data_IF_336066909794
#
_entry.id   IF_336066909794
#
_cell.length_a   1.000
_cell.length_b   1.000
_cell.length_c   1.000
_cell.angle_alpha   90.00
_cell.angle_beta   90.00
_cell.angle_gamma   90.00
#
_symmetry.space_group_name_H-M   'P 1'
#
loop_
_entity.id
_entity.type
_entity.pdbx_description
1 polymer ?
#
# COMPACT_ATOMS: atom_id res chain seq x y z
N UNK A 1 -10.57 -13.84 -3.36
CA UNK A 1 -11.36 -13.39 -3.58
C UNK A 1 -11.28 -12.62 -1.96
N UNK A 2 -11.93 -11.35 -1.66
CA UNK A 2 -11.54 -11.32 -0.26
C UNK A 2 -10.52 -10.42 0.24
N UNK A 3 -9.61 -10.17 -0.39
CA UNK A 3 -8.18 -9.10 0.02
C UNK A 3 -8.59 -7.45 -0.48
N UNK A 4 -8.45 -7.54 -1.56
CA UNK A 4 -9.46 -6.31 -2.20
C UNK A 4 -10.55 -5.78 -1.18
N UNK A 5 -11.17 -6.71 -1.42
CA UNK A 5 -12.74 -5.80 -0.29
C UNK A 5 -12.09 -5.38 1.00
N UNK A 6 -11.41 -6.14 1.99
CA UNK A 6 -10.78 -5.60 2.89
C UNK A 6 -10.42 -4.26 2.68
N UNK A 7 -9.48 -4.15 1.83
CA UNK A 7 -8.89 -2.90 1.42
C UNK A 7 -10.14 -1.37 1.04
N UNK A 8 -10.54 -2.13 0.26
CA UNK A 8 -11.76 -1.11 -0.43
C UNK A 8 -12.75 -0.33 0.64
N UNK A 9 -13.13 -1.28 1.60
CA UNK A 9 -13.90 -1.07 2.62
C UNK A 9 -12.87 0.38 3.65
N UNK A 10 -11.48 -0.17 3.70
CA UNK A 10 -10.97 1.38 4.40
C UNK A 10 -11.14 2.38 3.61
N UNK A 11 -10.79 2.06 2.12
CA UNK A 11 -10.71 3.28 1.00
C UNK A 11 -11.95 3.93 0.89
N UNK A 12 -13.00 3.90 0.93
CA UNK A 12 -14.84 3.94 1.21
C UNK A 12 -15.04 4.82 2.53
N UNK A 13 -14.26 4.02 3.70
CA UNK A 13 -14.39 5.18 4.86
C UNK A 13 -14.20 6.69 4.54
N UNK A 14 -12.39 5.97 4.40
CA UNK A 14 -11.63 7.38 4.31
C UNK A 14 -12.26 8.46 3.08
N UNK A 15 -12.57 7.96 1.74
CA UNK A 15 -12.69 8.80 1.09
C UNK A 15 -14.27 9.48 1.19
N UNK A 16 -15.05 9.03 2.12
CA UNK A 16 -16.37 9.59 2.82
C UNK A 16 -16.29 10.52 3.53
N UNK A 17 -15.09 10.35 4.60
CA UNK A 17 -14.66 11.53 5.10
C UNK A 17 -14.29 12.26 5.03
N UNK A 18 -13.28 12.64 4.04
CA UNK A 18 -12.46 13.20 3.35
C UNK A 18 -13.74 14.39 2.29
N UNK A 19 -14.88 13.44 1.90
CA UNK A 19 -15.87 14.06 1.25
C UNK A 19 -16.95 14.57 2.21
N UNK A 20 -17.21 14.64 3.27
CA UNK A 20 -18.13 15.02 4.57
C UNK A 20 -18.88 13.88 4.21
N UNK A 21 -18.99 12.93 4.13
CA UNK A 21 -20.15 12.21 3.92
C UNK A 21 -20.63 11.58 5.49
N UNK A 22 -19.30 10.90 6.10
CA UNK A 22 -19.27 10.93 7.55
C UNK A 22 -19.80 11.84 8.22
N UNK A 23 -21.02 11.53 9.51
CA UNK A 23 -20.87 9.85 9.99
C UNK A 23 -22.64 9.56 9.02
N UNK A 24 -23.07 10.02 7.80
CA UNK A 24 -24.39 9.92 8.13
C UNK A 24 -24.49 9.51 6.64
N UNK A 25 -23.42 9.07 5.90
CA UNK A 25 -23.81 8.50 4.39
C UNK A 25 -22.76 8.03 3.81
N UNK A 26 -22.09 6.70 2.99
CA UNK A 26 -20.84 6.40 2.42
C UNK A 26 -20.87 6.51 1.24
N UNK A 27 -19.72 7.40 0.52
CA UNK A 27 -19.92 7.93 -1.27
C UNK A 27 -19.29 6.49 -1.34
N UNK A 28 -19.47 5.43 -2.49
CA UNK A 28 -18.95 4.32 -3.21
C UNK A 28 -17.98 4.60 -4.08
N UNK A 29 -18.25 6.37 -4.81
CA UNK A 29 -17.14 6.36 -5.76
C UNK A 29 -16.42 8.03 -5.48
N UNK A 30 -15.09 7.69 -5.82
CA UNK A 30 -14.27 8.99 -5.06
C UNK A 30 -12.99 8.79 -5.46
N UNK A 31 -12.04 9.66 -4.70
CA UNK A 31 -10.54 9.57 -5.05
C UNK A 31 -9.56 8.36 -4.72
N UNK A 32 -9.86 7.63 -4.28
CA UNK A 32 -9.38 6.45 -3.79
C UNK A 32 -9.92 5.04 -4.78
N UNK A 33 -11.65 5.34 -4.35
CA UNK A 33 -11.92 3.60 -5.19
C UNK A 33 -13.11 4.29 -5.66
N UNK A 34 -13.65 3.23 -7.00
CA UNK A 34 -14.80 3.72 -7.82
C UNK A 34 -15.17 2.15 -7.98
N UNK A 35 -16.03 1.91 -6.81
CA UNK A 35 -16.89 0.78 -6.89
C UNK A 35 -18.04 0.61 -8.06
N UNK A 36 -18.49 1.53 -7.92
CA UNK A 36 -20.07 1.52 -8.84
C UNK A 36 -21.23 1.78 -7.96
N UNK A 37 -22.39 0.89 -8.02
CA UNK A 37 -23.25 1.19 -7.35
C UNK A 37 -23.55 0.27 -5.79
N UNK A 38 -24.96 0.50 -5.85
CA UNK A 38 -25.47 -0.44 -3.80
C UNK A 38 -24.90 -1.95 -5.03
N UNK A 39 -25.86 -2.43 -6.31
CA UNK A 39 -25.82 -3.42 -6.27
C UNK A 39 -24.09 -4.28 -6.38
N UNK A 40 -22.74 -3.75 -6.84
CA UNK A 40 -22.11 -3.78 -6.87
C UNK A 40 -20.95 -4.95 -5.76
N UNK A 41 -21.74 -3.75 -4.55
CA UNK A 41 -20.99 -3.80 -3.40
C UNK A 41 -22.45 -4.89 -2.39
N UNK A 42 -23.33 -5.11 -2.50
CA UNK A 42 -24.09 -5.93 -1.64
C UNK A 42 -23.79 -7.67 -2.09
N UNK A 43 -23.79 -8.17 -1.35
CA UNK A 43 -23.28 -10.13 -1.30
C UNK A 43 -25.02 -10.13 -2.34
N UNK A 44 -25.05 -11.12 -3.52
CA UNK A 44 -25.96 -11.05 -4.20
C UNK A 44 -26.43 -12.32 -3.39
N UNK A 45 -26.47 -13.05 -2.25
CA UNK A 45 -27.07 -14.22 -1.98
C UNK A 45 -27.72 -13.51 0.22
N UNK A 46 -27.40 -12.53 0.15
CA UNK A 46 -27.80 -11.82 1.36
C UNK A 46 -28.90 -12.13 1.64
N UNK A 47 -29.51 -12.12 2.67
CA UNK A 47 -30.50 -11.77 3.54
C UNK A 47 -31.17 -10.67 4.13
N UNK A 48 -30.15 -9.76 4.10
CA UNK A 48 -30.09 -8.49 4.84
C UNK A 48 -29.64 -7.47 3.51
N UNK A 49 -30.43 -6.38 3.65
CA UNK A 49 -30.21 -4.81 2.64
C UNK A 49 -29.63 -4.11 3.23
N UNK A 50 -28.23 -4.69 4.12
CA UNK A 50 -26.65 -3.59 4.74
C UNK A 50 -26.12 -4.32 5.05
N UNK A 51 -24.59 -3.18 4.53
CA UNK A 51 -23.65 -3.51 5.08
C UNK A 51 -23.34 -2.97 6.41
N UNK A 52 -22.79 -3.95 7.19
CA UNK A 52 -21.82 -3.26 8.81
C UNK A 52 -20.76 -3.76 8.60
N UNK A 53 -19.81 -2.22 8.55
CA UNK A 53 -18.57 -2.39 9.29
C UNK A 53 -17.78 -1.67 10.53
N UNK A 54 -17.29 -2.58 11.30
CA UNK A 54 -16.69 -2.15 12.72
C UNK A 54 -14.78 -1.69 12.36
N UNK A 55 -14.54 -0.83 12.63
CA UNK A 55 -13.04 -0.33 13.26
C UNK A 55 -13.18 -0.34 14.58
N UNK A 56 -12.02 -1.17 15.17
CA UNK A 56 -11.58 -1.11 16.50
C UNK A 56 -10.11 -0.57 16.71
N UNK A 57 -9.86 0.83 17.66
CA UNK A 57 -8.68 1.10 18.05
C UNK A 57 -8.08 1.53 19.13
N UNK A 58 -7.76 0.55 20.11
CA UNK A 58 -7.37 0.95 21.39
C UNK A 58 -8.67 1.12 22.48
N UNK A 59 -9.35 0.48 22.25
CA UNK A 59 -10.48 0.18 23.19
C UNK A 59 -11.90 1.41 22.80
N UNK A 60 -11.09 1.98 21.44
CA UNK A 60 -12.22 3.01 20.48
C UNK A 60 -13.11 2.00 19.68
N UNK A 61 -14.41 2.43 19.20
CA UNK A 61 -15.31 1.32 18.29
C UNK A 61 -16.11 2.58 17.35
N UNK A 62 -16.18 2.15 16.05
CA UNK A 62 -16.65 3.14 15.24
C UNK A 62 -17.37 2.18 14.56
N UNK A 63 -18.89 1.90 14.78
CA UNK A 63 -19.63 1.18 13.70
C UNK A 63 -20.29 2.11 12.87
N UNK A 64 -20.35 1.30 11.82
CA UNK A 64 -21.17 1.93 10.22
C UNK A 64 -22.43 0.55 9.56
N UNK A 65 -23.30 1.15 9.70
CA UNK A 65 -24.25 0.83 9.16
C UNK A 65 -24.54 1.18 8.22
N UNK A 66 -24.54 0.43 6.44
CA UNK A 66 -24.47 0.71 5.33
C UNK A 66 -25.87 0.69 4.67
N UNK A 67 -26.91 1.75 4.17
CA UNK A 67 -28.19 0.56 3.92
C UNK A 67 -28.30 0.77 2.33
N UNK A 68 -28.81 -0.26 2.01
CA UNK A 68 -29.08 -0.82 0.29
C UNK A 68 -29.92 0.12 0.06
N UNK A 69 -29.68 1.15 -1.41
CA UNK A 69 -30.50 1.88 -1.60
C UNK A 69 -30.04 1.49 -3.38
N UNK A 70 -31.03 1.42 -4.02
CA UNK A 70 -30.80 0.49 -5.61
C UNK A 70 -30.59 1.90 -6.57
N UNK A 71 -29.82 1.58 -7.32
CA UNK A 71 -28.77 2.73 -7.98
C UNK A 71 -28.48 3.71 -7.35
N UNK A 72 -28.18 3.41 -6.56
CA UNK A 72 -27.29 4.97 -5.48
C UNK A 72 -25.74 4.79 -5.48
N UNK A 73 -24.76 5.40 -5.88
CA UNK A 73 -23.57 5.53 -5.06
C UNK A 73 -22.90 6.23 -4.34
N UNK A 74 -24.38 7.38 -3.50
CA UNK A 74 -23.85 7.56 -2.31
C UNK A 74 -25.31 6.80 -1.20
N UNK A 75 -24.63 5.78 -0.31
CA UNK A 75 -25.50 5.08 0.77
C UNK A 75 -25.79 6.03 1.95
N UNK A 76 -26.60 5.91 2.29
CA UNK A 76 -27.33 6.67 3.84
C UNK A 76 -26.53 5.48 4.77
N UNK A 77 -26.29 5.89 6.13
CA UNK A 77 -25.46 4.87 6.80
C UNK A 77 -26.04 5.49 8.00
N UNK A 78 -25.80 4.88 9.00
CA UNK A 78 -26.01 4.88 11.03
C UNK A 78 -24.67 4.68 11.24
N UNK A 79 -23.97 5.83 12.13
CA UNK A 79 -22.98 4.97 12.71
C UNK A 79 -22.79 5.20 14.43
N UNK A 80 -22.45 4.65 15.20
CA UNK A 80 -22.22 4.24 16.23
C UNK A 80 -20.32 4.60 16.52
N UNK A 81 -20.40 5.47 17.72
CA UNK A 81 -19.19 6.07 18.23
C UNK A 81 -18.77 7.58 17.35
N UNK A 82 -17.58 7.91 17.68
CA UNK A 82 -16.29 8.97 17.13
C UNK A 82 -15.54 8.49 15.91
N UNK A 83 -15.69 8.44 14.77
CA UNK A 83 -14.55 8.08 13.98
C UNK A 83 -13.23 9.20 14.12
N UNK A 84 -13.38 10.12 14.26
CA UNK A 84 -12.42 10.84 14.76
C UNK A 84 -11.07 10.49 16.06
N UNK A 85 -11.88 9.35 16.68
CA UNK A 85 -11.10 8.81 17.35
C UNK A 85 -10.37 7.54 16.87
N UNK A 86 -9.94 6.82 15.39
CA UNK A 86 -9.73 5.86 14.87
C UNK A 86 -8.70 6.73 13.81
N UNK A 87 -7.31 6.39 13.83
CA UNK A 87 -6.24 6.36 13.29
C UNK A 87 -6.63 6.21 11.56
N UNK A 88 -7.42 5.95 11.13
CA UNK A 88 -8.12 5.62 10.10
C UNK A 88 -8.50 7.55 8.90
N UNK A 89 -8.87 7.95 9.95
CA UNK A 89 -9.24 9.56 9.74
C UNK A 89 -8.41 10.34 10.24
N UNK A 90 -7.23 10.49 10.66
CA UNK A 90 -6.51 11.06 11.16
C UNK A 90 -5.90 11.35 9.97
N UNK A 91 -4.64 12.96 10.04
CA UNK A 91 -3.78 13.10 8.71
C UNK A 91 -2.68 12.10 8.88
N UNK A 92 -1.87 12.09 7.67
CA UNK A 92 -0.86 11.46 7.77
C UNK A 92 -1.33 9.93 6.49
N UNK A 93 -1.96 9.89 6.14
CA UNK A 93 -3.18 9.09 5.32
C UNK A 93 -2.65 8.48 3.78
N UNK A 94 -1.86 7.86 3.72
CA UNK A 94 -1.48 7.38 1.73
C UNK A 94 -1.68 6.38 1.19
N UNK A 95 -2.24 6.03 -0.32
CA UNK A 95 -2.86 4.97 -0.55
C UNK A 95 -1.92 4.68 -1.98
N UNK A 96 -1.31 3.81 -2.05
CA UNK A 96 -0.82 3.35 -3.84
C UNK A 96 -1.90 2.46 -4.02
N UNK A 97 -2.27 2.37 -5.64
CA UNK A 97 -3.01 1.09 -5.75
C UNK A 97 -2.43 0.77 -6.73
N UNK A 98 -2.44 -0.56 -7.09
CA UNK A 98 -1.80 -1.49 -8.25
C UNK A 98 -1.47 -1.17 -9.45
N UNK A 99 -2.31 0.04 -9.62
CA UNK A 99 -1.90 0.61 -11.42
C UNK A 99 -1.56 1.90 -11.81
N UNK A 100 -0.20 1.99 -10.64
CA UNK A 100 0.90 3.29 -10.50
C UNK A 100 1.07 3.56 -11.82
N UNK A 101 1.40 4.63 -11.82
CA UNK A 101 1.65 5.63 -13.00
C UNK A 101 3.37 4.71 -13.55
N UNK A 102 2.97 4.31 -15.13
CA UNK A 102 4.18 3.47 -16.16
C UNK A 102 4.94 4.58 -16.06
N UNK A 103 6.21 4.59 -16.05
CA UNK A 103 7.04 5.05 -16.77
C UNK A 103 7.12 6.35 -17.90
N UNK A 104 7.68 7.24 -16.95
CA UNK A 104 7.04 8.48 -17.79
C UNK A 104 8.77 9.33 -18.06
N UNK A 105 8.55 10.28 -18.61
CA UNK A 105 10.04 11.22 -18.86
C UNK A 105 9.57 12.65 -17.82
N UNK A 106 8.42 12.69 -18.54
CA UNK A 106 7.15 13.90 -17.26
C UNK A 106 6.16 13.84 -16.45
N UNK A 107 6.60 14.50 -15.36
CA UNK A 107 5.00 14.23 -14.12
C UNK A 107 4.70 15.17 -13.73
N UNK A 108 3.36 15.40 -13.62
CA UNK A 108 2.56 16.28 -13.07
C UNK A 108 3.11 17.15 -12.03
N UNK A 109 2.64 18.19 -11.40
CA UNK A 109 3.25 19.27 -10.21
C UNK A 109 2.06 19.08 -9.57
N UNK A 110 1.92 19.51 -8.07
CA UNK A 110 0.45 19.74 -7.42
C UNK A 110 0.89 20.21 -6.10
N UNK A 111 0.70 21.11 -6.00
CA UNK A 111 1.33 21.96 -4.36
C UNK A 111 0.14 21.35 -3.28
N UNK A 112 -0.89 21.35 -3.88
CA UNK A 112 -2.66 20.79 -3.51
C UNK A 112 -1.86 20.13 -2.74
N UNK A 113 -1.58 18.70 -3.76
CA UNK A 113 -1.66 17.10 -3.20
C UNK A 113 -0.44 17.07 -1.86
N UNK A 114 1.35 17.25 -2.27
CA UNK A 114 2.19 17.12 -1.69
C UNK A 114 2.40 18.16 -0.38
N UNK A 115 2.09 19.43 -0.48
CA UNK A 115 1.89 20.27 0.43
C UNK A 115 1.03 20.44 1.53
N UNK A 116 -0.55 20.39 1.08
CA UNK A 116 -1.84 20.45 1.59
C UNK A 116 -2.22 19.24 2.14
N UNK A 117 -2.01 18.14 1.31
CA UNK A 117 -2.50 16.73 1.57
C UNK A 117 -1.33 16.19 2.12
N UNK A 118 0.20 15.66 2.07
CA UNK A 118 1.38 15.06 2.09
C UNK A 118 1.26 13.94 1.64
N UNK A 119 0.44 14.03 0.26
CA UNK A 119 0.07 12.61 -0.42
C UNK A 119 0.65 12.70 -1.88
N UNK A 120 1.26 11.41 -2.47
CA UNK A 120 1.97 11.40 -3.80
C UNK A 120 0.95 10.86 -4.92
N UNK A 121 -0.38 10.84 -4.23
CA UNK A 121 -1.75 10.67 -5.47
C UNK A 121 -1.74 9.05 -5.52
N UNK A 122 -3.04 8.39 -5.57
CA UNK A 122 -3.34 7.15 -5.97
C UNK A 122 -2.68 5.84 -6.34
N UNK A 123 -1.81 6.78 -8.08
CA UNK A 123 -1.33 5.92 -8.60
C UNK A 123 0.14 6.83 -8.99
N UNK A 124 0.57 7.60 -7.58
CA UNK A 124 2.08 7.71 -7.34
C UNK A 124 2.18 8.85 -8.03
N UNK A 125 1.20 9.49 -9.17
CA UNK A 125 1.82 10.53 -10.14
C UNK A 125 2.54 11.83 -9.31
N UNK A 126 2.24 12.08 -8.07
CA UNK A 126 2.95 13.13 -7.80
C UNK A 126 4.56 13.22 -7.20
N UNK A 127 4.98 11.65 -6.80
CA UNK A 127 6.02 11.35 -6.08
C UNK A 127 7.44 12.08 -6.87
N UNK A 128 7.32 12.34 -8.37
CA UNK A 128 8.86 13.27 -8.82
C UNK A 128 9.13 15.00 -8.26
N UNK A 129 7.41 14.99 -8.23
CA UNK A 129 7.48 16.50 -7.83
C UNK A 129 7.41 16.48 -5.96
N UNK A 130 7.14 16.05 -5.48
CA UNK A 130 7.61 15.56 -3.86
C UNK A 130 8.89 15.36 -3.56
N UNK A 131 9.54 14.82 -4.79
CA UNK A 131 11.30 14.64 -4.51
C UNK A 131 12.04 15.91 -5.17
N UNK A 132 11.42 16.42 -5.91
CA UNK A 132 11.97 17.71 -6.19
C UNK A 132 12.12 18.69 -4.78
N UNK A 133 10.60 18.83 -4.38
CA UNK A 133 10.53 19.69 -2.96
C UNK A 133 11.54 19.20 -2.22
N UNK A 134 11.07 18.01 -1.34
CA UNK A 134 11.46 17.68 -0.15
C UNK A 134 12.41 16.46 -0.12
N UNK A 135 13.78 16.41 -0.97
CA UNK A 135 14.84 15.73 -1.38
C UNK A 135 15.66 15.71 0.00
N UNK A 136 15.56 16.57 0.71
CA UNK A 136 16.75 17.37 1.65
C UNK A 136 16.18 17.35 3.01
N UNK A 137 14.75 16.61 2.86
CA UNK A 137 14.26 16.65 4.04
C UNK A 137 14.80 15.51 4.99
N UNK A 138 14.69 15.42 6.24
CA UNK A 138 15.29 14.04 6.86
C UNK A 138 14.53 13.11 6.99
N UNK A 139 14.40 12.35 7.10
CA UNK A 139 13.38 11.21 7.27
C UNK A 139 12.86 11.12 8.78
N UNK A 140 11.92 10.83 9.69
CA UNK A 140 11.51 10.83 10.43
C UNK A 140 11.82 9.34 11.48
N UNK A 141 12.27 8.44 10.93
CA UNK A 141 12.64 7.45 11.43
C UNK A 141 14.15 7.12 10.89
N UNK A 142 14.82 7.26 9.87
CA UNK A 142 16.43 7.34 9.72
C UNK A 142 16.85 8.83 9.72
N UNK A 143 17.41 9.41 10.67
CA UNK A 143 17.70 10.50 10.80
C UNK A 143 19.00 10.91 10.39
N UNK A 144 19.74 10.09 9.79
CA UNK A 144 21.16 9.99 9.64
C UNK A 144 21.30 9.84 7.86
N UNK A 145 20.10 10.23 7.40
CA UNK A 145 19.66 10.13 5.64
C UNK A 145 18.75 11.41 5.70
N UNK A 146 18.82 12.24 4.09
CA UNK A 146 17.94 12.87 3.66
C UNK A 146 17.10 11.51 3.10
N UNK A 147 15.85 12.48 2.45
CA UNK A 147 14.85 11.65 1.80
C UNK A 147 15.63 11.01 0.44
N UNK A 148 16.59 12.07 -0.64
CA UNK A 148 16.92 11.79 -2.05
C UNK A 148 17.71 10.19 -1.50
N UNK A 149 18.76 10.57 -0.33
CA UNK A 149 19.91 9.23 0.30
C UNK A 149 19.44 8.15 0.42
N UNK A 150 18.00 8.20 1.08
CA UNK A 150 17.18 6.90 1.09
C UNK A 150 16.79 6.32 0.35
N UNK A 151 16.08 6.98 -0.61
CA UNK A 151 15.55 6.57 -1.48
C UNK A 151 16.64 5.89 -2.62
N UNK A 152 17.90 6.58 -2.92
CA UNK A 152 18.85 6.46 -2.81
C UNK A 152 19.52 4.89 -3.05
N UNK A 153 19.48 4.66 -1.73
CA UNK A 153 20.08 3.48 -0.94
C UNK A 153 19.22 2.53 -1.54
N UNK A 154 17.83 2.49 -1.22
CA UNK A 154 16.58 1.68 -1.38
C UNK A 154 16.24 1.03 -2.84
N UNK A 155 16.73 1.79 -3.63
CA UNK A 155 16.75 1.40 -4.72
C UNK A 155 18.07 0.59 -5.39
N UNK A 156 19.22 1.08 -4.54
CA UNK A 156 20.24 0.53 -5.23
C UNK A 156 20.58 -1.22 -4.58
N UNK A 157 19.36 -1.25 -3.34
CA UNK A 157 19.47 -2.47 -2.60
C UNK A 157 18.41 -3.40 -3.86
N UNK A 158 17.42 -2.44 -4.52
CA UNK A 158 16.57 -3.40 -5.25
C UNK A 158 17.15 -3.67 -6.55
N UNK A 159 17.75 -2.40 -7.15
CA UNK A 159 18.35 -2.44 -8.36
C UNK A 159 19.91 -1.85 -8.70
N UNK A 160 20.60 -2.59 -8.08
CA UNK A 160 21.75 -1.90 -8.11
C UNK A 160 22.46 -1.21 -9.18
N UNK A 161 23.33 -0.16 -8.68
CA UNK A 161 24.23 0.95 -9.65
C UNK A 161 23.22 2.06 -10.45
N UNK A 162 21.60 1.61 -9.97
CA UNK A 162 20.98 3.01 -10.92
C UNK A 162 20.42 3.64 -9.85
N UNK A 163 20.86 5.23 -9.80
CA UNK A 163 21.03 6.34 -9.60
C UNK A 163 20.13 7.52 -9.96
N UNK A 164 19.48 8.25 -9.41
CA UNK A 164 17.82 8.88 -9.60
C UNK A 164 18.44 10.81 -9.60
N UNK A 165 17.62 11.30 -10.93
CA UNK A 165 17.91 12.26 -11.35
C UNK A 165 16.22 12.81 -10.79
N UNK A 166 15.93 14.14 -10.78
CA UNK A 166 15.03 14.72 -10.63
C UNK A 166 15.08 16.50 -10.43
N UNK A 167 14.15 17.08 -11.40
CA UNK A 167 14.34 18.40 -11.33
C UNK A 167 12.98 19.13 -11.97
N UNK A 168 12.65 20.27 -11.36
CA UNK A 168 11.19 21.10 -11.57
C UNK A 168 11.81 21.37 -12.87
N UNK A 169 11.04 21.93 -14.04
CA UNK A 169 10.37 22.01 -15.23
C UNK A 169 10.16 23.36 -15.36
N UNK A 170 11.15 24.47 -15.64
CA UNK A 170 11.22 25.70 -15.24
C UNK A 170 9.77 26.50 -15.92
N UNK A 171 9.19 27.38 -15.40
CA UNK A 171 8.08 28.33 -15.91
C UNK A 171 6.93 27.41 -16.07
N UNK A 172 6.65 25.90 -15.82
CA UNK A 172 5.68 24.62 -15.92
C UNK A 172 5.11 24.34 -14.75
N UNK A 173 3.75 23.18 -15.00
CA UNK A 173 3.59 22.42 -13.80
C UNK A 173 3.84 20.94 -14.27
N UNK A 174 5.35 20.78 -14.44
CA UNK A 174 5.99 19.67 -14.81
C UNK A 174 7.03 19.09 -14.16
N UNK A 175 7.38 17.75 -13.64
CA UNK A 175 8.98 18.00 -13.15
C UNK A 175 9.02 16.31 -14.54
N UNK A 176 10.39 16.52 -14.66
CA UNK A 176 11.20 15.44 -15.45
C UNK A 176 12.33 14.28 -14.11
N UNK A 177 11.68 13.24 -14.75
CA UNK A 177 12.70 12.26 -13.86
C UNK A 177 13.31 11.67 -14.67
N UNK A 178 14.67 10.74 -14.34
CA UNK A 178 15.93 10.64 -15.24
C UNK A 178 16.18 9.51 -13.96
N UNK A 179 17.59 8.77 -14.58
CA UNK A 179 17.91 7.87 -14.42
C UNK A 179 19.64 7.71 -14.76
N UNK A 180 20.57 7.48 -13.88
CA UNK A 180 21.60 7.36 -14.64
C UNK A 180 22.41 6.13 -13.31
N UNK A 181 23.57 5.46 -14.04
CA UNK A 181 24.64 4.68 -13.38
C UNK A 181 25.77 5.02 -12.86
N UNK A 182 26.21 4.57 -12.26
CA UNK A 182 27.51 5.15 -11.20
C UNK A 182 28.57 4.00 -10.80
N UNK A 183 28.90 4.17 -12.31
CA UNK A 183 30.78 2.88 -11.87
C UNK A 183 31.61 3.65 -11.54
N UNK A 184 32.75 3.31 -12.19
CA UNK A 184 33.96 4.17 -11.96
C UNK A 184 33.70 5.87 -12.52
N UNK A 185 32.71 5.90 -13.73
CA UNK A 185 31.88 7.07 -13.95
C UNK A 185 30.56 7.31 -13.47
N UNK A 186 30.36 8.51 -14.01
CA UNK A 186 28.80 8.76 -14.38
C UNK A 186 28.43 8.75 -15.83
N UNK A 187 27.23 7.67 -15.85
CA UNK A 187 26.75 7.66 -16.85
C UNK A 187 26.23 8.65 -17.76
N UNK A 188 25.75 9.10 -18.82
CA UNK A 188 24.60 9.72 -19.25
C UNK A 188 23.24 9.15 -17.96
N UNK A 189 22.76 10.58 -17.97
CA UNK A 189 20.91 10.55 -17.91
C UNK A 189 19.84 9.72 -18.50
N UNK A 190 19.29 8.29 -18.74
CA UNK A 190 18.34 7.81 -19.19
C UNK A 190 17.01 8.09 -18.86
N UNK A 191 16.69 8.02 -19.56
CA UNK A 191 14.95 8.29 -19.87
C UNK A 191 14.25 7.25 -18.87
N UNK A 192 13.10 7.49 -18.33
CA UNK A 192 12.62 6.00 -17.30
C UNK A 192 12.00 5.17 -18.15
N UNK A 193 11.80 5.48 -19.24
CA UNK A 193 10.99 4.49 -20.65
C UNK A 193 12.05 3.54 -21.18
N UNK A 194 13.58 3.98 -20.77
CA UNK A 194 14.62 3.10 -21.21
C UNK A 194 15.84 2.48 -20.35
N UNK A 195 15.07 2.46 -18.83
CA UNK A 195 15.38 1.59 -17.95
C UNK A 195 14.62 0.84 -17.36
N UNK A 196 14.55 -0.50 -16.62
CA UNK A 196 14.16 -1.05 -16.60
C UNK A 196 12.75 -0.76 -15.56
N UNK A 197 11.44 -1.39 -16.06
CA UNK A 197 10.20 -0.72 -16.04
C UNK A 197 9.74 -0.84 -14.08
N UNK A 198 10.45 -1.80 -13.41
CA UNK A 198 10.09 -1.88 -12.22
C UNK A 198 10.68 -0.79 -11.57
N UNK A 199 11.89 -0.01 -11.71
CA UNK A 199 12.34 1.01 -10.91
C UNK A 199 11.76 2.28 -11.05
N UNK A 200 11.28 2.79 -11.85
CA UNK A 200 10.25 3.67 -12.41
C UNK A 200 8.67 3.57 -11.42
N UNK A 201 8.15 1.87 -11.28
CA UNK A 201 6.94 1.45 -10.94
C UNK A 201 7.28 1.61 -9.24
N UNK A 202 8.41 1.03 -8.98
CA UNK A 202 8.26 1.27 -7.51
C UNK A 202 8.87 2.31 -6.64
N UNK A 203 9.19 3.45 -7.25
CA UNK A 203 9.62 4.37 -6.61
C UNK A 203 8.03 5.64 -5.86
N UNK A 204 7.46 5.54 -6.18
CA UNK A 204 5.94 5.66 -5.19
C UNK A 204 6.18 4.91 -4.13
N UNK A 205 6.43 3.68 -3.81
CA UNK A 205 6.47 2.88 -2.54
C UNK A 205 7.54 3.45 -1.53
N UNK A 206 8.68 3.21 -2.48
CA UNK A 206 9.85 3.97 -1.21
C UNK A 206 9.99 5.35 -0.71
N UNK A 207 9.29 5.55 -1.78
CA UNK A 207 8.75 7.42 -1.32
C UNK A 207 7.86 7.64 -0.34
N UNK A 208 6.32 6.67 -0.47
CA UNK A 208 5.66 7.00 0.49
C UNK A 208 6.14 5.96 2.00
N UNK A 209 6.90 5.19 1.76
CA UNK A 209 7.61 4.57 3.05
C UNK A 209 8.49 5.36 3.58
N UNK A 210 9.35 5.98 3.37
CA UNK A 210 10.43 6.77 3.65
C UNK A 210 9.97 8.26 4.22
N UNK A 211 8.76 8.60 3.66
CA UNK A 211 8.41 9.84 3.87
C UNK A 211 7.32 9.85 5.28
N UNK A 212 6.92 8.61 5.70
CA UNK A 212 5.81 8.19 6.37
C UNK A 212 6.04 8.73 7.66
N UNK A 213 5.84 9.15 8.99
CA UNK A 213 6.08 9.58 9.77
C UNK A 213 5.08 8.95 11.12
N UNK A 214 5.40 8.60 12.69
CA UNK A 214 4.67 7.70 13.87
C UNK A 214 3.33 8.00 13.40
N UNK A 215 2.59 7.05 13.40
CA UNK A 215 1.48 7.00 13.21
C UNK A 215 0.30 7.41 12.28
N UNK A 216 1.23 7.74 10.83
CA UNK A 216 0.89 7.36 9.29
C UNK A 216 0.35 6.10 8.96
N UNK A 217 -0.64 6.17 8.23
CA UNK A 217 -1.42 4.68 7.63
C UNK A 217 -1.17 5.18 6.48
N UNK A 218 -0.49 3.62 6.11
CA UNK A 218 -0.12 3.22 4.68
C UNK A 218 -0.71 2.42 3.99
N UNK A 219 -1.53 2.19 3.13
CA UNK A 219 -2.34 1.39 1.97
C UNK A 219 -1.82 1.30 0.99
N UNK A 220 -1.04 -0.53 0.50
CA UNK A 220 0.12 -0.30 -0.40
C UNK A 220 -0.46 -1.92 -1.14
N UNK A 221 -0.80 -1.67 -2.39
CA UNK A 221 -1.35 -2.52 -3.02
C UNK A 221 0.09 -3.51 -4.04
N UNK A 222 0.62 -4.44 -4.24
CA UNK A 222 0.80 -5.36 -5.35
C UNK A 222 2.76 -4.23 -5.57
N UNK A 223 3.36 -4.09 -4.04
CA UNK A 223 4.45 -3.43 -3.88
C UNK A 223 5.62 -4.71 -5.05
N UNK A 224 5.79 -5.83 -4.86
CA UNK A 224 6.50 -6.57 -5.77
C UNK A 224 6.11 -6.50 -7.39
N UNK A 225 5.08 -5.50 -7.81
CA UNK A 225 5.04 -5.23 -9.27
C UNK A 225 6.40 -5.03 -10.19
N UNK A 226 6.39 -5.69 -11.36
CA UNK A 226 7.55 -5.51 -12.01
C UNK A 226 9.03 -5.86 -11.25
N UNK A 227 9.51 -6.07 -10.21
CA UNK A 227 10.54 -6.44 -9.20
C UNK A 227 11.03 -8.35 -9.53
N UNK A 228 12.39 -7.71 -9.94
CA UNK A 228 12.76 -8.94 -9.64
C UNK A 228 12.78 -9.66 -8.67
N UNK A 229 13.10 -11.04 -7.77
CA UNK A 229 12.47 -11.79 -6.50
C UNK A 229 13.49 -11.12 -5.02
N UNK A 230 14.83 -11.11 -5.78
CA UNK A 230 15.58 -10.05 -4.82
C UNK A 230 15.39 -8.76 -4.50
N UNK A 231 15.01 -8.65 -5.46
CA UNK A 231 13.79 -6.49 -5.06
C UNK A 231 12.37 -6.38 -4.35
N UNK A 232 12.24 -8.00 -4.85
CA UNK A 232 10.48 -7.94 -3.67
C UNK A 232 11.01 -8.09 -2.16
N UNK A 233 12.30 -8.97 -2.32
CA UNK A 233 12.61 -9.29 -0.85
C UNK A 233 13.33 -8.56 -0.06
N UNK A 234 14.27 -7.29 -0.46
CA UNK A 234 14.30 -5.98 0.09
C UNK A 234 13.56 -4.89 0.24
N UNK A 235 12.11 -5.15 -1.03
CA UNK A 235 10.77 -4.42 -0.32
C UNK A 235 10.26 -4.53 0.47
N UNK A 236 10.16 -6.13 0.87
CA UNK A 236 9.67 -6.62 2.29
C UNK A 236 10.56 -6.11 3.45
N UNK A 237 12.11 -6.35 3.09
CA UNK A 237 12.91 -5.30 4.45
C UNK A 237 12.49 -4.02 4.58
N UNK A 238 12.08 -3.21 3.80
CA UNK A 238 11.94 -2.14 3.72
C UNK A 238 10.25 -1.96 4.29
N UNK A 239 9.64 -2.27 4.08
CA UNK A 239 8.11 -2.11 4.71
C UNK A 239 8.14 -2.43 6.02
N UNK A 240 8.68 -3.79 6.52
CA UNK A 240 8.89 -4.03 7.99
C UNK A 240 10.06 -2.85 8.60
N UNK A 241 10.97 -2.09 8.32
CA UNK A 241 11.44 -1.17 8.73
C UNK A 241 10.92 -0.29 9.32
N UNK A 242 9.74 0.37 8.14
CA UNK A 242 8.74 1.36 8.22
C UNK A 242 7.43 0.70 8.96
N UNK A 243 7.43 0.04 9.15
CA UNK A 243 6.40 -0.48 10.03
C UNK A 243 6.78 -0.74 12.13
N UNK A 244 8.09 -0.87 11.94
CA UNK A 244 8.69 -0.70 13.14
C UNK A 244 9.12 0.33 13.87
N UNK A 245 8.62 1.44 13.06
CA UNK A 245 8.73 2.82 13.45
C UNK A 245 7.21 3.61 13.91
N UNK A 246 6.43 2.46 13.87
CA UNK A 246 5.08 3.27 14.30
C UNK A 246 4.44 3.29 13.02
N UNK A 247 4.45 2.88 11.55
CA UNK A 247 3.99 3.20 11.01
C UNK A 247 2.68 1.99 10.75
N UNK A 248 1.54 2.05 10.34
CA UNK A 248 0.70 1.35 10.31
C UNK A 248 0.78 0.52 9.02
N UNK A 249 0.49 -0.43 8.58
CA UNK A 249 0.90 -0.78 7.34
C UNK A 249 -0.35 -1.77 6.68
N UNK A 250 -0.67 -1.80 5.52
CA UNK A 250 -2.29 -2.40 5.45
C UNK A 250 -1.56 -2.72 3.84
N UNK A 251 -0.77 -3.83 3.80
CA UNK A 251 -0.24 -4.52 2.68
C UNK A 251 -1.05 -5.71 1.57
N UNK A 252 -1.63 -5.74 0.38
CA UNK A 252 -1.86 -5.97 -0.34
C UNK A 252 -0.85 -6.99 -0.96
N UNK A 253 -0.14 -8.38 -1.04
CA UNK A 253 0.67 -8.72 -2.15
C UNK A 253 0.40 -10.07 -2.75
N UNK A 254 0.75 -10.59 -3.84
CA UNK A 254 0.75 -12.07 -4.65
C UNK A 254 2.32 -12.87 -3.66
N UNK A 255 3.39 -12.12 -3.38
CA UNK A 255 4.68 -12.29 -3.70
C UNK A 255 4.91 -13.03 -2.28
N UNK A 256 5.31 -14.32 -2.21
CA UNK A 256 6.16 -14.85 -1.18
C UNK A 256 7.46 -14.07 -0.98
N UNK A 257 8.02 -13.48 -1.89
CA UNK A 257 9.21 -12.55 -1.66
C UNK A 257 9.41 -11.53 -0.92
N UNK A 258 8.18 -10.89 -0.59
CA UNK A 258 7.39 -9.67 0.32
C UNK A 258 7.71 -9.98 1.15
N UNK A 259 6.55 -11.30 1.68
CA UNK A 259 6.43 -12.26 3.19
C UNK A 259 8.03 -12.47 3.55
N UNK A 260 8.38 -13.23 2.90
CA UNK A 260 10.13 -13.26 3.02
C UNK A 260 10.75 -12.63 3.67
N UNK A 261 10.91 -11.57 2.95
CA UNK A 261 11.66 -10.20 3.38
C UNK A 261 10.70 -9.62 4.68
N UNK A 262 9.92 -9.62 5.14
CA UNK A 262 8.99 -9.27 6.43
C UNK A 262 9.64 -10.37 7.16
N UNK A 263 9.67 -11.77 6.87
CA UNK A 263 9.62 -12.85 7.87
C UNK A 263 11.59 -12.69 8.38
N UNK A 264 11.96 -12.42 7.56
CA UNK A 264 13.84 -12.11 7.91
C UNK A 264 13.39 -10.78 8.96
N UNK A 265 12.98 -9.46 8.47
CA UNK A 265 12.99 -8.88 9.61
C UNK A 265 12.79 -9.05 10.52
N UNK A 266 11.77 -10.19 10.84
CA UNK A 266 11.12 -10.44 12.52
C UNK A 266 12.03 -11.15 13.21
N UNK A 267 12.85 -12.11 11.90
CA UNK A 267 14.01 -13.15 12.49
C UNK A 267 15.45 -12.39 13.23
N UNK A 268 15.57 -10.88 12.26
CA UNK A 268 16.79 -10.26 12.95
C UNK A 268 16.31 -9.26 14.23
N UNK A 269 15.14 -9.05 14.82
CA UNK A 269 14.51 -8.38 15.41
C UNK A 269 13.98 -6.92 15.38
N UNK A 270 14.35 -6.37 13.71
CA UNK A 270 13.67 -5.13 13.34
C UNK A 270 11.85 -5.10 13.15
N UNK A 271 11.27 -6.14 13.40
CA UNK A 271 10.08 -6.00 13.58
C UNK A 271 9.76 -7.18 14.75
N UNK A 272 8.68 -6.95 15.54
CA UNK A 272 8.09 -8.23 16.38
C UNK A 272 7.49 -8.78 15.26
N UNK A 273 6.70 -9.80 15.70
CA UNK A 273 6.35 -10.64 15.29
C UNK A 273 4.70 -10.68 15.66
N UNK A 274 4.07 -10.41 17.10
CA UNK A 274 3.20 -10.06 17.41
C UNK A 274 2.90 -8.64 16.65
N UNK A 275 3.84 -7.77 16.39
CA UNK A 275 3.38 -6.85 15.23
C UNK A 275 2.65 -7.15 14.01
N UNK A 276 2.60 -8.10 13.44
CA UNK A 276 2.55 -8.40 12.05
C UNK A 276 1.57 -9.03 12.14
N UNK A 277 0.46 -9.06 11.31
CA UNK A 277 -1.23 -9.61 11.27
C UNK A 277 -1.11 -10.16 9.97
N UNK A 278 -0.84 -11.64 9.43
CA UNK A 278 -0.98 -12.16 8.00
C UNK A 278 -2.49 -12.61 7.78
N UNK A 279 -3.36 -12.12 6.39
CA UNK A 279 -4.57 -12.87 6.53
C UNK A 279 -4.36 -13.47 4.78
N UNK A 280 -4.80 -14.71 5.16
CA UNK A 280 -4.58 -15.66 3.47
C UNK A 280 -6.75 -16.16 3.18
N UNK A 281 -6.73 -15.11 2.07
CA UNK A 281 -8.22 -15.63 1.82
C UNK A 281 -8.21 -16.65 1.05
N UNK A 282 -9.34 -17.76 1.20
CA UNK A 282 -9.14 -18.57 0.16
C UNK A 282 -11.11 -19.03 0.38
N UNK A 283 -11.34 -19.86 -0.85
CA UNK A 283 -12.64 -20.44 -0.57
C UNK A 283 -13.06 -22.39 0.01
N UNK A 284 -13.89 -22.20 0.76
CA UNK A 284 -14.09 -23.59 0.88
C UNK A 284 -15.46 -23.92 0.50
N UNK A 285 -16.16 -25.00 0.54
CA UNK A 285 -17.23 -25.86 0.55
C UNK A 285 -17.43 -26.16 2.04
N UNK A 286 -19.19 -25.57 2.31
CA UNK A 286 -19.45 -26.03 3.84
C UNK A 286 -20.77 -26.15 3.62
N UNK A 287 -21.12 -27.15 3.66
CA UNK A 287 -22.81 -27.59 3.70
C UNK A 287 -23.47 -27.15 2.43
N UNK A 288 -22.74 -27.41 1.45
CA UNK A 288 -22.86 -27.38 0.05
C UNK A 288 -23.04 -25.72 -0.77
N UNK A 289 -22.61 -25.23 0.05
CA UNK A 289 -22.11 -23.56 -0.43
C UNK A 289 -20.56 -23.41 -0.37
N UNK A 290 -20.06 -22.53 -1.23
CA UNK A 290 -18.71 -21.99 -1.00
C UNK A 290 -19.15 -20.69 -0.51
N UNK A 291 -17.79 -20.38 0.83
CA UNK A 291 -17.86 -19.72 1.71
C UNK A 291 -16.45 -19.17 1.35
N UNK A 292 -16.13 -17.71 2.37
CA UNK A 292 -14.83 -17.43 1.75
C UNK A 292 -14.45 -16.77 3.47
N UNK A 293 -13.39 -17.36 3.64
CA UNK A 293 -12.57 -18.20 4.89
C UNK A 293 -11.17 -17.26 4.70
N UNK A 294 -10.84 -16.67 6.02
CA UNK A 294 -9.36 -15.77 6.37
C UNK A 294 -8.73 -16.51 7.30
N UNK A 295 -7.78 -17.40 6.87
CA UNK A 295 -6.64 -17.91 7.72
C UNK A 295 -6.04 -16.98 8.17
N UNK A 296 -4.98 -16.99 9.81
CA UNK A 296 -4.58 -15.81 9.86
C UNK A 296 -3.12 -16.61 10.77
N UNK A 297 -2.41 -17.56 9.89
CA UNK A 297 -0.74 -17.98 10.50
C UNK A 297 -0.22 -16.81 11.18
N UNK A 298 -0.01 -16.69 11.86
CA UNK A 298 1.31 -16.00 12.68
C UNK A 298 2.61 -16.13 12.46
N UNK A 299 3.36 -15.29 12.46
CA UNK A 299 4.67 -15.09 12.06
C UNK A 299 5.58 -15.14 13.72
N UNK A 300 6.28 -16.23 14.08
CA UNK A 300 6.96 -16.36 14.95
C UNK A 300 8.19 -15.18 15.28
N UNK A 301 9.07 -14.34 16.40
CA UNK A 301 10.08 -14.16 16.62
C UNK A 301 11.40 -14.78 16.00
N UNK A 302 11.23 -16.27 15.96
CA UNK A 302 12.44 -17.12 14.77
C UNK A 302 12.09 -16.65 13.18
N UNK A 303 10.87 -15.84 12.38
CA UNK A 303 10.59 -15.41 12.02
C UNK A 303 9.84 -17.32 10.81
N UNK A 304 9.79 -18.02 11.35
CA UNK A 304 8.69 -18.94 10.98
C UNK A 304 6.97 -18.66 11.16
N UNK A 305 6.33 -19.23 10.37
CA UNK A 305 4.65 -19.25 10.36
C UNK A 305 4.35 -20.38 11.40
N UNK A 306 3.29 -20.21 11.95
CA UNK A 306 2.81 -20.95 12.99
C UNK A 306 1.97 -22.14 12.09
N UNK A 307 1.94 -22.15 10.92
CA UNK A 307 1.20 -22.81 10.25
C UNK A 307 1.28 -22.63 8.45
N UNK A 308 1.29 -23.40 7.54
CA UNK A 308 1.43 -23.10 6.28
C UNK A 308 -0.19 -23.48 5.22
N UNK A 309 -0.93 -22.17 5.28
CA UNK A 309 -2.38 -22.53 4.93
C UNK A 309 -2.24 -23.08 3.35
N UNK A 310 -3.13 -24.22 3.03
CA UNK A 310 -2.76 -24.97 1.44
C UNK A 310 -3.62 -23.63 0.41
N UNK A 311 -2.56 -24.25 -0.35
CA UNK A 311 -2.66 -22.51 -1.61
C UNK A 311 -1.77 -21.68 -1.05
N UNK A 312 -1.34 -21.50 0.07
CA UNK A 312 -0.77 -20.28 0.33
C UNK A 312 0.99 -20.49 0.13
N UNK A 313 1.18 -20.00 -1.11
CA UNK A 313 2.67 -20.04 -1.98
C UNK A 313 3.46 -21.32 -2.11
N UNK A 314 2.41 -22.45 -2.08
CA UNK A 314 3.03 -23.88 -2.10
C UNK A 314 2.95 -24.17 -3.62
N UNK A 315 2.43 -23.34 -4.97
CA UNK A 315 2.51 -23.75 -5.98
C UNK A 315 4.06 -24.18 -6.66
N UNK A 316 5.18 -23.39 -6.17
CA UNK A 316 6.51 -24.04 -6.28
C UNK A 316 6.83 -25.48 -6.23
N UNK A 317 6.71 -25.50 -4.73
CA UNK A 317 6.71 -27.24 -4.18
C UNK A 317 5.87 -28.13 -5.29
N UNK A 318 4.56 -28.31 -5.52
CA UNK A 318 3.59 -28.73 -6.01
C UNK A 318 4.22 -29.21 -7.34
N UNK A 319 4.45 -27.81 -7.87
CA UNK A 319 4.73 -28.09 -9.66
C UNK A 319 6.22 -28.90 -9.72
N UNK A 320 7.09 -28.68 -8.24
CA UNK A 320 8.59 -29.95 -8.43
C UNK A 320 7.92 -31.16 -8.21
N UNK A 321 7.04 -31.55 -7.53
CA UNK A 321 6.46 -32.48 -7.55
C UNK A 321 6.00 -33.30 -8.52
N UNK A 322 5.14 -32.71 -9.43
CA UNK A 322 5.30 -32.75 -10.64
C UNK A 322 6.34 -33.25 -11.58
N UNK A 323 7.01 -32.45 -11.68
CA UNK A 323 8.37 -32.50 -12.72
C UNK A 323 9.04 -34.05 -12.75
N UNK A 324 9.70 -34.09 -10.70
CA UNK A 324 10.81 -35.27 -10.38
C UNK A 324 9.63 -36.62 -10.59
#
# INVERSE_FOLDING_TARGET
MGKSTVIQSLLVLKQSEQSNYLPNSICLNGNFVNIGMAQDVIYEHSDNECIELQLQERGKIFNVKIHYKKDADVLDAESIGDYHDISLFKEHFEYLNAERKAPQVIYPKSSFHIDSQDQLGVNGEYTVHYLCRYQDKSIAWDKDRSLKEAVQYWLEMISPQVKLDVSEIENTDLAKLGFYYMDNTKSRIFRPTNVGFGISYVLPIIVALLKAEYGSILVLENPEAHLHPKGQRKMGELIAQCAANGIQIFLETHSDHILNGIRIAVKQKVLKGEDTKLFYFTRKESKGKMVHIAECPEIYDNGKLSYWPDGFFDEWEKALDEIL
#
